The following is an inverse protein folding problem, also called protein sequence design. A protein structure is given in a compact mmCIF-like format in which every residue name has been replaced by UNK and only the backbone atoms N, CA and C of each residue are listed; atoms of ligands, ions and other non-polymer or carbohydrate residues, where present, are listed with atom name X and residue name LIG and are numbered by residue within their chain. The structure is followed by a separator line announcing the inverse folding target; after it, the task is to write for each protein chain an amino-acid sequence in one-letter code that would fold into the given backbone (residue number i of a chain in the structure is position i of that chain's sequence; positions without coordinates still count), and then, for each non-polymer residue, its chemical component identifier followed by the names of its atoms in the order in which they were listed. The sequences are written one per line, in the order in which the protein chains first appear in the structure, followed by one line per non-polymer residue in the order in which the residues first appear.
data_IF_362182265249
#
_entry.id   IF_362182265249
#
_cell.length_a   1.000
_cell.length_b   1.000
_cell.length_c   1.000
_cell.angle_alpha   90.00
_cell.angle_beta   90.00
_cell.angle_gamma   90.00
#
_symmetry.space_group_name_H-M   'P 1'
#
loop_
_entity.id
_entity.type
_entity.pdbx_description
1 polymer ?
#
# COMPACT_ATOMS: atom_id res chain seq x y z
N UNK A 1 -4.03 1.87 -14.89
CA UNK A 1 -3.53 2.43 -13.56
C UNK A 1 -4.45 3.21 -12.45
N UNK A 2 -4.59 2.00 -11.91
CA UNK A 2 -6.29 2.98 -11.04
C UNK A 2 -5.40 2.30 -9.19
N UNK A 3 -5.73 3.61 -8.45
CA UNK A 3 -5.41 3.65 -6.74
C UNK A 3 -6.65 4.42 -5.99
N UNK A 4 -7.44 3.25 -5.56
CA UNK A 4 -8.72 4.32 -5.16
C UNK A 4 -8.73 3.58 -3.90
N UNK A 5 -9.06 4.19 -2.69
CA UNK A 5 -9.25 4.00 -1.21
C UNK A 5 -11.25 4.46 -0.91
N UNK A 6 -11.44 3.25 -0.15
CA UNK A 6 -13.25 3.23 -0.24
C UNK A 6 -13.19 3.21 1.83
N UNK A 7 -13.50 3.70 2.48
CA UNK A 7 -14.45 2.88 3.44
C UNK A 7 -15.50 3.20 3.17
N UNK A 8 -16.04 1.96 4.48
CA UNK A 8 -17.50 1.69 4.75
C UNK A 8 -17.58 1.53 6.22
N UNK A 9 -17.90 2.46 7.02
CA UNK A 9 -18.11 2.37 8.54
C UNK A 9 -16.53 1.82 9.00
N UNK A 10 -16.42 1.04 9.61
CA UNK A 10 -15.13 0.17 10.46
C UNK A 10 -14.48 -0.17 9.13
N UNK A 11 -14.71 -0.48 8.00
CA UNK A 11 -14.04 -1.14 6.89
C UNK A 11 -13.02 -0.44 6.23
N UNK A 12 -11.87 -0.11 5.41
CA UNK A 12 -11.44 -0.14 4.80
C UNK A 12 -10.85 -0.68 3.96
N UNK A 13 -11.14 -0.14 2.32
CA UNK A 13 -11.07 -1.14 1.56
C UNK A 13 -10.07 -0.54 0.15
N UNK A 14 -8.77 -1.15 0.04
CA UNK A 14 -7.83 -0.21 -0.83
C UNK A 14 -7.68 -0.88 -2.49
N UNK A 15 -8.06 -0.78 -3.24
CA UNK A 15 -7.94 -1.01 -4.17
C UNK A 15 -6.66 -0.34 -5.23
N UNK A 16 -6.11 -1.33 -6.11
CA UNK A 16 -4.64 -1.12 -6.71
C UNK A 16 -4.63 -1.95 -8.20
N UNK A 17 -4.46 -1.63 -9.34
CA UNK A 17 -4.39 -1.68 -10.06
C UNK A 17 -3.40 -1.34 -11.52
N UNK A 18 -2.65 -2.17 -11.99
CA UNK A 18 -1.65 -2.18 -12.75
C UNK A 18 -1.38 -3.32 -13.23
N UNK A 19 -0.10 -2.90 -14.05
CA UNK A 19 0.28 -3.87 -15.27
C UNK A 19 1.18 -4.92 -14.48
N UNK A 20 1.71 -4.95 -13.72
CA UNK A 20 2.70 -5.83 -12.88
C UNK A 20 2.73 -5.40 -11.32
N UNK A 21 3.07 -6.05 -10.71
CA UNK A 21 3.38 -6.14 -9.30
C UNK A 21 4.75 -6.52 -8.83
N UNK A 22 5.50 -5.58 -8.07
CA UNK A 22 6.60 -6.63 -7.76
C UNK A 22 6.36 -7.21 -6.07
N UNK A 23 7.37 -8.35 -5.63
CA UNK A 23 6.89 -8.83 -4.67
C UNK A 23 7.36 -8.37 -3.59
N UNK A 24 5.54 -8.06 -2.50
CA UNK A 24 5.34 -7.74 -1.53
C UNK A 24 4.84 -6.14 -1.77
N UNK A 25 5.00 -5.67 -2.72
CA UNK A 25 4.51 -3.96 -3.59
C UNK A 25 3.28 -4.09 -2.83
N UNK A 26 2.15 -4.59 -3.10
CA UNK A 26 0.95 -4.01 -2.04
C UNK A 26 0.70 -3.90 -0.78
N UNK A 27 1.18 -4.98 -0.71
CA UNK A 27 1.40 -5.03 0.97
C UNK A 27 2.12 -4.12 2.13
N UNK A 28 3.53 -3.99 1.19
CA UNK A 28 4.12 -3.03 1.58
C UNK A 28 3.75 -1.46 1.54
N UNK A 29 3.27 -0.60 0.38
CA UNK A 29 2.51 0.08 0.08
C UNK A 29 1.16 0.15 1.11
N UNK A 30 0.49 -0.63 1.46
CA UNK A 30 -0.39 -0.58 2.53
C UNK A 30 -0.03 -0.37 4.06
N UNK A 31 1.17 -1.83 4.34
CA UNK A 31 2.18 -0.83 5.80
C UNK A 31 2.15 0.25 5.58
N UNK A 32 2.65 1.15 4.63
CA UNK A 32 3.39 2.37 4.99
C UNK A 32 2.17 2.94 5.12
N UNK A 33 0.73 3.15 4.13
CA UNK A 33 -0.23 3.68 4.10
C UNK A 33 -1.29 3.32 5.62
N UNK A 34 -1.24 2.41 6.78
CA UNK A 34 -1.27 1.85 7.98
C UNK A 34 -0.63 3.22 8.78
N UNK A 35 0.85 2.80 8.81
CA UNK A 35 1.73 3.97 9.81
C UNK A 35 1.51 5.36 9.52
N UNK A 36 1.10 5.66 8.36
CA UNK A 36 0.66 6.74 7.93
C UNK A 36 -0.70 7.22 8.47
N UNK A 37 -1.68 6.63 8.79
CA UNK A 37 -2.70 7.01 9.20
C UNK A 37 -3.04 6.74 10.59
N UNK A 38 -1.74 6.35 11.10
CA UNK A 38 -1.68 6.21 12.48
C UNK A 38 -0.89 7.50 12.90
N UNK A 39 -0.24 8.43 12.05
CA UNK A 39 0.39 9.61 12.54
C UNK A 39 2.12 8.75 12.69
N UNK A 40 2.22 7.72 12.84
CA UNK A 40 4.11 7.41 13.28
C UNK A 40 4.73 7.60 11.85
N UNK A 41 4.35 8.17 10.74
CA UNK A 41 5.16 8.33 9.20
C UNK A 41 4.55 8.85 9.09
N UNK A 42 5.50 10.47 8.58
CA UNK A 42 4.93 11.97 8.15
C UNK A 42 4.54 11.50 6.22
N UNK A 43 3.43 11.44 5.86
CA UNK A 43 2.96 11.59 4.49
C UNK A 43 4.37 11.91 3.49
N UNK A 44 4.75 13.12 3.95
CA UNK A 44 6.14 13.49 3.19
C UNK A 44 7.32 12.43 3.21
N UNK A 45 7.73 11.54 4.11
CA UNK A 45 8.49 10.05 4.25
C UNK A 45 8.02 9.22 3.28
N UNK A 46 6.45 9.26 2.35
CA UNK A 46 6.43 8.41 1.02
C UNK A 46 7.42 8.50 -0.02
N UNK A 47 7.65 10.02 -0.12
CA UNK A 47 8.54 10.30 -1.35
C UNK A 47 9.79 10.17 -1.20
N UNK A 48 10.14 10.58 -0.32
CA UNK A 48 11.08 10.24 0.45
C UNK A 48 11.67 8.22 0.08
N UNK A 49 10.80 7.33 0.83
CA UNK A 49 10.94 5.99 0.09
C UNK A 49 10.71 5.54 -0.98
N UNK A 50 9.91 6.46 -2.41
CA UNK A 50 10.29 6.22 -3.38
C UNK A 50 11.58 7.02 -3.97
N UNK A 51 12.16 7.90 -3.65
CA UNK A 51 12.72 8.44 -4.25
C UNK A 51 14.15 7.86 -3.37
N UNK A 52 14.31 7.62 -2.67
CA UNK A 52 15.75 6.62 -1.46
C UNK A 52 16.26 5.02 -2.29
N UNK A 53 15.15 4.67 -2.85
CA UNK A 53 14.58 3.00 -4.06
C UNK A 53 15.04 2.07 -2.82
N UNK A 54 15.41 2.47 -1.30
CA UNK A 54 15.92 1.22 -0.27
C UNK A 54 14.62 0.79 0.23
N UNK A 55 14.33 -0.42 -0.06
CA UNK A 55 13.20 -1.37 0.97
C UNK A 55 13.54 -1.53 2.62
N UNK A 56 14.61 -0.89 3.08
CA UNK A 56 14.65 -0.81 4.76
C UNK A 56 14.21 0.55 5.01
N UNK A 57 13.50 1.64 4.41
CA UNK A 57 12.79 2.65 5.14
C UNK A 57 11.76 2.06 5.17
N UNK A 58 11.18 1.65 4.08
CA UNK A 58 9.58 1.03 4.16
C UNK A 58 8.98 0.31 5.31
N UNK A 59 8.13 0.87 5.90
CA UNK A 59 7.35 0.23 6.89
C UNK A 59 6.60 -0.78 7.14
N UNK A 60 6.98 -1.51 8.26
CA UNK A 60 6.23 -3.07 7.94
C UNK A 60 5.48 -3.78 7.39
N UNK A 61 5.39 -4.53 6.46
CA UNK A 61 4.44 -5.16 5.19
C UNK A 61 2.96 -5.64 5.85
N UNK A 62 2.71 -5.15 5.18
CA UNK A 62 0.89 -5.75 5.60
C UNK A 62 0.47 -7.18 6.19
N UNK A 63 -0.21 -7.44 6.74
CA UNK A 63 -0.65 -8.99 6.77
C UNK A 63 -0.86 -9.64 5.44
N UNK A 64 -0.66 -10.78 4.99
CA UNK A 64 -1.17 -11.04 3.74
C UNK A 64 -2.67 -12.05 3.56
N UNK A 65 -3.35 -11.96 4.67
CA UNK A 65 -4.78 -12.01 5.08
C UNK A 65 -5.95 -11.15 4.35
N UNK A 66 -5.39 -9.84 4.22
CA UNK A 66 -5.83 -8.65 4.03
C UNK A 66 -6.01 -8.33 2.34
N UNK A 67 -5.01 -9.46 1.61
CA UNK A 67 -4.57 -9.06 0.49
C UNK A 67 -5.64 -9.85 -0.75
N UNK A 68 -6.42 -9.32 -1.44
CA UNK A 68 -7.24 -10.60 -2.42
C UNK A 68 -6.84 -9.79 -3.75
N UNK A 69 -6.77 -10.82 -4.69
CA UNK A 69 -7.13 -10.45 -5.98
C UNK A 69 -8.40 -10.42 -7.04
N UNK A 70 -8.94 -9.17 -7.37
CA UNK A 70 -10.24 -9.40 -7.66
C UNK A 70 -10.53 -9.57 -8.85
N UNK A 71 -9.60 -8.97 -9.87
CA UNK A 71 -9.98 -9.29 -11.52
C UNK A 71 -8.25 -8.94 -11.83
N UNK A 72 -8.11 -9.90 -13.30
CA UNK A 72 -7.42 -9.88 -14.41
C UNK A 72 -8.01 -9.24 -15.35
N UNK A 73 -7.63 -7.99 -16.26
CA UNK A 73 -8.11 -7.80 -17.19
C UNK A 73 -7.18 -8.05 -18.84
N UNK A 74 -7.88 -8.49 -19.94
CA UNK A 74 -6.94 -8.84 -20.90
C UNK A 74 -7.67 -7.80 -22.01
#
# INVERSE_FOLDING_TARGET
MRSELKKKGREITYTIEADGFLRYMVRTIVGTLIEVGRGRVAPRAIEDFFAGKKRTLASPTAPAKGLCLIKVVY
#
